data_IF_746114546585
#
_entry.id   IF_746114546585
#
_cell.length_a   1.000
_cell.length_b   1.000
_cell.length_c   1.000
_cell.angle_alpha   90.00
_cell.angle_beta   90.00
_cell.angle_gamma   90.00
#
_symmetry.space_group_name_H-M   'P 1'
#
loop_
_entity.id
_entity.type
_entity.pdbx_description
1 polymer ?
#
# COMPACT_ATOMS: atom_id res chain seq x y z
N UNK A 1 19.57 -2.63 -35.10
CA UNK A 1 20.14 -3.26 -34.19
C UNK A 1 20.39 -1.96 -32.82
N UNK A 2 21.25 -1.50 -32.97
CA UNK A 2 21.78 -1.02 -31.86
C UNK A 2 20.75 0.18 -30.81
N UNK A 3 19.96 1.15 -31.68
CA UNK A 3 18.86 1.76 -31.44
C UNK A 3 17.20 1.22 -30.51
N UNK A 4 17.36 -0.09 -31.04
CA UNK A 4 16.30 -1.15 -30.05
C UNK A 4 17.30 -1.84 -28.92
N UNK A 5 17.93 -2.14 -28.83
CA UNK A 5 19.01 -2.72 -27.94
C UNK A 5 19.17 -1.70 -26.87
N UNK A 6 19.37 -0.48 -27.23
CA UNK A 6 19.42 1.11 -26.36
C UNK A 6 17.52 1.24 -25.41
N UNK A 7 16.55 0.85 -26.42
CA UNK A 7 15.16 0.84 -26.13
C UNK A 7 15.25 0.17 -24.76
N UNK A 8 15.73 -0.90 -25.51
CA UNK A 8 15.71 -2.44 -24.31
C UNK A 8 16.02 -2.53 -22.71
N UNK A 9 17.71 -1.89 -22.80
CA UNK A 9 18.73 -1.00 -21.87
C UNK A 9 17.52 -0.26 -20.92
N UNK A 10 16.89 0.65 -21.81
CA UNK A 10 16.10 1.90 -21.03
C UNK A 10 15.00 1.28 -20.38
N UNK A 11 14.30 0.29 -21.03
CA UNK A 11 12.94 -0.27 -20.59
C UNK A 11 13.51 -0.86 -19.14
N UNK A 12 14.96 -2.06 -19.12
CA UNK A 12 15.27 -2.74 -17.95
C UNK A 12 15.54 -1.73 -16.72
N UNK A 13 16.31 -0.44 -17.16
CA UNK A 13 16.54 0.92 -16.10
C UNK A 13 15.34 1.20 -15.74
N UNK A 14 13.84 1.90 -16.74
CA UNK A 14 12.60 1.83 -15.35
C UNK A 14 12.08 0.83 -14.72
N UNK A 15 12.02 -0.31 -14.92
CA UNK A 15 11.93 -1.45 -14.45
C UNK A 15 12.09 -1.36 -13.06
N UNK A 16 13.92 -1.20 -12.92
CA UNK A 16 14.89 -0.87 -11.90
C UNK A 16 13.89 0.09 -11.20
N UNK A 17 13.07 1.18 -11.15
CA UNK A 17 12.53 2.39 -10.93
C UNK A 17 11.50 1.66 -10.17
N UNK A 18 10.45 0.75 -10.97
CA UNK A 18 9.43 0.35 -10.59
C UNK A 18 9.81 -0.70 -9.46
N UNK A 19 10.69 -1.70 -9.22
CA UNK A 19 11.18 -2.03 -8.63
C UNK A 19 11.33 -1.32 -7.22
N UNK A 20 12.28 -0.85 -7.05
CA UNK A 20 12.04 0.63 -6.35
C UNK A 20 11.09 1.16 -5.24
N UNK A 21 9.96 1.13 -5.84
CA UNK A 21 8.78 1.50 -5.58
C UNK A 21 7.71 0.22 -4.98
N UNK A 22 7.96 -0.95 -5.63
CA UNK A 22 7.37 -1.74 -4.73
C UNK A 22 8.12 -2.32 -3.50
N UNK A 23 9.06 -2.28 -3.94
CA UNK A 23 10.20 -2.61 -2.00
C UNK A 23 10.23 -1.34 -1.10
N UNK A 24 9.74 -0.17 -1.24
CA UNK A 24 9.12 0.81 -0.98
C UNK A 24 7.59 0.63 0.28
N UNK A 25 7.22 0.20 -0.70
CA UNK A 25 5.81 -0.05 -0.24
C UNK A 25 6.37 -1.45 0.82
N UNK A 26 6.61 -2.35 0.45
CA UNK A 26 7.19 -3.62 1.07
C UNK A 26 8.09 -3.23 2.70
N UNK A 27 8.70 -2.00 2.33
CA UNK A 27 9.70 -1.93 3.85
C UNK A 27 8.26 -0.79 4.69
N UNK A 28 7.46 -0.30 4.15
CA UNK A 28 6.21 0.25 4.78
C UNK A 28 5.22 -0.45 5.49
N UNK A 29 5.19 -1.89 5.05
CA UNK A 29 4.38 -2.76 5.96
C UNK A 29 5.17 -3.34 7.28
N UNK A 30 6.83 -3.20 7.42
CA UNK A 30 7.93 -3.49 8.84
C UNK A 30 7.78 -4.99 8.57
N UNK A 31 7.33 -5.97 7.83
CA UNK A 31 7.59 -7.19 8.33
C UNK A 31 8.89 -8.07 6.84
N UNK A 32 9.90 -8.76 7.22
CA UNK A 32 10.91 -9.27 5.91
C UNK A 32 9.75 -10.16 5.32
N UNK A 33 8.86 -10.56 5.51
CA UNK A 33 7.65 -11.56 4.81
C UNK A 33 7.17 -10.47 3.80
N UNK A 34 6.65 -9.67 4.03
CA UNK A 34 6.17 -8.41 2.59
C UNK A 34 6.79 -7.73 1.89
N UNK A 35 8.09 -7.30 2.21
CA UNK A 35 9.42 -7.20 1.45
C UNK A 35 9.29 -8.60 0.46
N UNK A 36 9.99 -9.81 0.55
CA UNK A 36 9.68 -10.81 0.16
C UNK A 36 8.35 -11.08 -1.08
N UNK A 37 7.84 -10.55 -0.62
CA UNK A 37 6.33 -11.06 -1.27
C UNK A 37 6.57 -10.03 -2.32
N UNK A 38 6.47 -8.78 -2.24
CA UNK A 38 6.43 -8.09 -3.13
C UNK A 38 7.64 -7.93 -3.97
N UNK A 39 9.36 -8.48 -3.72
CA UNK A 39 10.12 -8.75 -4.42
C UNK A 39 9.82 -10.07 -5.55
N UNK A 40 9.09 -10.80 -4.84
CA UNK A 40 8.61 -12.02 -5.76
C UNK A 40 7.82 -12.11 -6.68
N UNK A 41 6.80 -10.95 -6.20
CA UNK A 41 5.52 -10.85 -6.75
C UNK A 41 6.52 -9.98 -8.60
N UNK A 42 7.25 -8.97 -7.81
CA UNK A 42 7.86 -8.30 -9.02
C UNK A 42 8.74 -8.98 -9.96
N UNK A 43 8.90 -10.42 -9.56
CA UNK A 43 9.94 -10.47 -10.58
C UNK A 43 8.97 -12.18 -11.51
N UNK A 44 8.01 -12.94 -10.78
CA UNK A 44 6.95 -13.61 -11.38
C UNK A 44 6.63 -12.49 -12.38
N UNK A 45 5.76 -11.39 -12.42
CA UNK A 45 5.09 -10.44 -13.26
C UNK A 45 5.92 -9.48 -14.05
N UNK A 46 7.71 -9.71 -13.90
CA UNK A 46 8.18 -9.02 -14.71
C UNK A 46 9.35 -10.04 -15.61
N UNK A 47 8.62 -11.78 -15.15
CA UNK A 47 9.51 -12.66 -16.12
C UNK A 47 8.26 -13.09 -17.11
N UNK A 48 6.80 -12.98 -16.99
CA UNK A 48 6.35 -12.97 -18.00
C UNK A 48 5.94 -12.07 -19.13
N UNK A 49 6.13 -10.75 -18.36
CA UNK A 49 5.88 -9.33 -19.57
C UNK A 49 7.14 -9.39 -20.41
N UNK A 50 8.35 -9.91 -19.97
CA UNK A 50 9.55 -9.66 -19.86
C UNK A 50 9.58 -11.17 -21.48
N UNK A 51 9.15 -12.26 -21.01
CA UNK A 51 8.81 -13.64 -22.06
C UNK A 51 7.87 -12.99 -23.20
N UNK A 52 6.85 -12.77 -22.92
CA UNK A 52 6.06 -11.78 -23.87
C UNK A 52 6.55 -10.81 -24.77
N UNK A 53 7.22 -10.24 -24.47
CA UNK A 53 7.85 -9.50 -25.11
C UNK A 53 9.13 -10.06 -26.03
N UNK A 54 9.87 -11.02 -25.63
CA UNK A 54 10.83 -11.86 -26.80
C UNK A 54 10.14 -12.68 -27.22
N UNK A 55 8.57 -12.80 -27.33
CA UNK A 55 8.02 -13.76 -28.08
C UNK A 55 7.72 -13.35 -29.14
N UNK A 56 8.23 -11.94 -29.10
CA UNK A 56 7.68 -11.15 -30.41
C UNK A 56 9.24 -10.54 -31.35
N UNK A 57 10.02 -11.87 -31.05
CA UNK A 57 10.95 -11.62 -32.18
C UNK A 57 11.20 -13.07 -32.76
N UNK A 58 11.09 -13.66 -33.85
CA UNK A 58 11.32 -14.63 -34.07
C UNK A 58 13.15 -15.17 -34.36
N UNK A 59 13.86 -14.18 -34.27
CA UNK A 59 15.16 -14.71 -34.63
C UNK A 59 16.10 -14.72 -32.99
N UNK A 60 16.72 -15.75 -32.62
CA UNK A 60 16.84 -16.29 -31.53
C UNK A 60 17.91 -15.30 -31.40
N UNK A 61 18.98 -15.00 -31.98
CA UNK A 61 20.08 -13.75 -31.87
C UNK A 61 19.72 -12.49 -31.30
N UNK A 62 18.59 -12.34 -31.98
CA UNK A 62 18.26 -10.78 -31.79
C UNK A 62 17.63 -10.58 -29.85
N UNK A 63 16.81 -11.89 -29.94
CA UNK A 63 16.08 -12.31 -28.61
C UNK A 63 17.02 -12.58 -27.11
N UNK A 64 17.87 -12.98 -27.51
CA UNK A 64 19.07 -12.78 -26.48
C UNK A 64 20.20 -11.78 -26.25
N UNK A 65 20.36 -10.88 -27.52
CA UNK A 65 20.31 -9.45 -27.38
C UNK A 65 20.01 -8.71 -26.74
N UNK A 66 18.52 -8.73 -26.90
CA UNK A 66 17.47 -7.59 -26.52
C UNK A 66 17.66 -8.02 -24.95
N UNK A 67 17.38 -9.67 -24.15
CA UNK A 67 17.31 -9.78 -23.38
C UNK A 67 18.76 -9.82 -22.40
N UNK A 68 20.48 -9.41 -22.79
CA UNK A 68 21.35 -9.20 -22.56
C UNK A 68 20.97 -7.32 -21.87
N UNK A 69 20.46 -6.92 -22.81
CA UNK A 69 20.48 -5.57 -22.96
C UNK A 69 19.23 -5.09 -21.55
N UNK A 70 18.04 -5.76 -21.86
CA UNK A 70 17.53 -5.93 -20.95
C UNK A 70 17.56 -5.58 -19.37
N UNK A 71 18.33 -6.97 -19.44
CA UNK A 71 18.53 -7.38 -18.11
C UNK A 71 19.72 -6.55 -17.63
N UNK A 72 20.88 -6.34 -18.62
CA UNK A 72 21.58 -5.24 -18.27
C UNK A 72 21.60 -3.60 -17.57
N UNK A 73 20.62 -3.48 -18.33
CA UNK A 73 19.74 -2.18 -17.94
C UNK A 73 18.95 -2.32 -16.60
N UNK A 74 18.64 -3.27 -16.03
CA UNK A 74 18.28 -4.02 -14.83
C UNK A 74 19.38 -3.99 -13.64
N UNK A 75 20.05 -4.65 -13.83
CA UNK A 75 21.20 -4.84 -12.67
C UNK A 75 22.33 -3.45 -12.81
N UNK A 76 22.17 -2.43 -13.94
CA UNK A 76 22.96 -1.36 -13.50
C UNK A 76 22.17 -0.63 -13.20
N UNK A 77 20.66 0.11 -13.18
CA UNK A 77 20.07 0.79 -12.23
C UNK A 77 19.98 0.20 -10.60
N UNK A 78 20.17 -1.22 -10.37
CA UNK A 78 20.25 -2.31 -8.93
C UNK A 78 21.80 -1.56 -8.70
N UNK A 79 22.07 -1.66 -9.21
CA UNK A 79 23.83 -0.86 -8.46
C UNK A 79 24.09 0.23 -8.80
N UNK A 80 23.86 1.23 -9.01
CA UNK A 80 24.02 2.31 -9.18
C UNK A 80 23.07 3.22 -8.36
N UNK A 81 21.90 3.36 -8.56
CA UNK A 81 20.81 3.83 -8.22
C UNK A 81 20.40 3.23 -7.14
N UNK A 82 19.49 1.80 -7.12
CA UNK A 82 19.25 1.36 -6.01
C UNK A 82 19.70 1.28 -4.75
N UNK A 83 21.56 1.01 -4.54
CA UNK A 83 22.45 1.03 -3.57
C UNK A 83 22.30 2.60 -3.09
N UNK A 84 22.45 3.39 -3.50
CA UNK A 84 22.35 4.79 -3.52
C UNK A 84 20.90 5.22 -2.68
N UNK A 85 20.27 5.43 -3.23
CA UNK A 85 18.43 5.03 -2.55
C UNK A 85 18.17 4.66 -1.61
N UNK A 86 19.08 3.35 -0.91
CA UNK A 86 18.47 2.76 0.11
C UNK A 86 18.17 3.74 0.82
N UNK A 87 19.22 4.35 1.82
CA UNK A 87 19.08 5.36 2.82
C UNK A 87 17.65 6.46 2.87
N UNK A 88 17.59 7.02 1.76
CA UNK A 88 16.57 7.78 1.46
C UNK A 88 15.09 7.40 1.57
N UNK A 89 15.11 5.78 1.02
CA UNK A 89 13.82 5.06 1.10
C UNK A 89 13.33 4.77 2.48
N UNK A 90 14.15 3.97 3.24
CA UNK A 90 13.81 3.84 4.51
C UNK A 90 13.79 5.25 5.42
N UNK A 91 14.06 6.10 4.90
CA UNK A 91 13.77 7.62 5.91
C UNK A 91 12.40 7.83 5.56
N UNK A 92 11.98 7.93 4.26
CA UNK A 92 10.70 7.99 3.59
C UNK A 92 9.60 7.39 4.19
N UNK A 93 10.29 6.02 4.42
CA UNK A 93 8.94 4.88 5.08
C UNK A 93 9.09 4.99 6.22
N UNK A 94 9.88 5.40 6.83
CA UNK A 94 9.12 5.85 8.51
C UNK A 94 8.34 7.24 8.34
N UNK A 95 9.01 7.85 7.45
CA UNK A 95 7.72 9.47 7.65
C UNK A 95 6.49 9.09 7.00
N UNK A 96 6.55 8.13 5.78
CA UNK A 96 5.18 7.50 5.27
C UNK A 96 4.20 6.66 6.47
N UNK A 97 5.01 6.01 6.98
CA UNK A 97 4.32 5.27 8.16
C UNK A 97 3.66 5.63 9.21
N UNK A 98 4.61 6.72 9.73
CA UNK A 98 4.27 7.72 10.66
C UNK A 98 2.43 8.57 10.57
N UNK A 99 3.04 9.28 8.91
CA UNK A 99 1.53 10.07 7.94
C UNK A 99 0.03 8.52 8.27
N UNK A 100 0.54 7.54 7.87
CA UNK A 100 -0.53 6.46 8.07
C UNK A 100 -0.95 6.67 9.57
N UNK A 101 -0.51 6.36 10.29
CA UNK A 101 -0.34 6.44 11.69
C UNK A 101 -1.33 7.86 12.40
N UNK A 102 -0.66 8.40 12.12
CA UNK A 102 -1.79 10.43 11.85
C UNK A 102 -3.34 9.83 11.37
N UNK A 103 -3.53 9.61 9.95
CA UNK A 103 -4.51 8.86 9.54
C UNK A 103 -5.70 8.12 10.10
N UNK A 104 -4.89 6.81 10.43
CA UNK A 104 -5.31 6.19 11.08
C UNK A 104 -6.52 6.22 12.47
N UNK A 105 -5.89 7.47 13.37
CA UNK A 105 -5.94 8.18 14.30
C UNK A 105 -6.86 9.07 14.10
N UNK A 106 -7.06 9.96 13.39
CA UNK A 106 -8.12 10.65 12.90
C UNK A 106 -9.26 9.85 12.19
N UNK A 107 -9.33 8.87 11.71
CA UNK A 107 -10.26 8.23 11.16
C UNK A 107 -11.09 7.28 12.32
N UNK A 108 -9.95 6.63 13.30
CA UNK A 108 -10.28 6.16 14.78
C UNK A 108 -11.24 7.44 16.06
N UNK A 109 -11.05 8.51 15.77
CA UNK A 109 -11.71 9.76 16.28
C UNK A 109 -12.68 10.23 15.32
N UNK A 110 -12.99 10.11 14.19
CA UNK A 110 -14.67 10.14 13.38
C UNK A 110 -15.40 9.14 13.57
N UNK A 111 -14.61 7.74 13.42
CA UNK A 111 -15.80 6.87 13.51
C UNK A 111 -16.37 6.69 14.93
N UNK A 112 -15.25 6.77 15.91
CA UNK A 112 -15.73 6.73 17.27
C UNK A 112 -16.69 7.84 17.07
N UNK A 113 -16.72 9.36 16.84
CA UNK A 113 -17.68 10.22 16.76
C UNK A 113 -18.89 9.36 16.09
N UNK A 114 -19.00 9.32 15.07
CA UNK A 114 -20.09 7.94 14.38
C UNK A 114 -20.64 7.31 15.41
N UNK A 115 -20.28 6.51 15.73
CA UNK A 115 -20.71 5.29 16.29
C UNK A 115 -21.62 6.32 17.70
N UNK A 116 -20.89 7.47 18.46
CA UNK A 116 -21.67 8.38 19.70
C UNK A 116 -22.76 8.69 19.29
N UNK A 117 -22.76 8.83 18.09
CA UNK A 117 -23.87 9.89 17.11
C UNK A 117 -25.31 8.90 17.68
N UNK A 118 -24.11 7.45 16.76
CA UNK A 118 -25.47 6.29 16.82
C UNK A 118 -26.36 5.74 18.08
N UNK A 119 -25.07 5.94 18.76
CA UNK A 119 -25.28 5.45 20.06
C UNK A 119 -26.30 5.94 21.38
N UNK A 120 -26.19 7.56 20.82
CA UNK A 120 -27.06 8.46 21.43
C UNK A 120 -28.26 8.82 20.98
N UNK A 121 -28.19 8.64 19.67
CA UNK A 121 -29.78 8.82 18.64
C UNK A 121 -30.56 7.45 19.22
N UNK A 122 -29.97 6.08 19.10
CA UNK A 122 -30.76 4.70 19.43
C UNK A 122 -30.75 4.87 21.13
N UNK A 123 -30.11 4.73 21.94
CA UNK A 123 -30.67 4.95 23.29
C UNK A 123 -31.02 5.83 23.87
N UNK A 124 -30.89 7.03 23.79
CA UNK A 124 -31.64 8.16 23.83
C UNK A 124 -33.14 8.16 23.31
N UNK A 125 -33.70 7.77 22.61
CA UNK A 125 -34.88 8.12 21.89
C UNK A 125 -35.36 6.28 22.45
N UNK A 126 -34.74 5.27 22.75
CA UNK A 126 -35.64 4.29 23.55
C UNK A 126 -35.67 4.41 24.84
N UNK A 127 -34.83 5.48 25.47
CA UNK A 127 -35.01 5.82 27.16
C UNK A 127 -36.17 6.50 27.13
N UNK A 128 -36.31 7.68 26.49
CA UNK A 128 -37.50 8.45 26.08
C UNK A 128 -38.73 8.02 26.34
N UNK A 129 -38.60 6.56 25.07
CA UNK A 129 -39.80 6.13 25.38
C UNK A 129 -40.36 5.31 26.05
N UNK A 130 -39.23 4.90 26.94
CA UNK A 130 -39.63 4.17 28.43
C UNK A 130 -39.80 4.80 29.24
N UNK A 131 -39.15 5.99 29.47
CA UNK A 131 -39.40 6.79 31.13
C UNK A 131 -41.12 7.70 30.91
N UNK A 132 -42.32 7.52 29.61
CA UNK A 132 -43.30 8.49 29.86
C UNK A 132 -44.35 7.45 30.48
N UNK A 133 -44.05 6.22 30.76
CA UNK A 133 -45.10 5.53 31.34
C UNK A 133 -45.32 5.06 32.83
N UNK A 134 -44.20 5.81 33.61
CA UNK A 134 -44.14 5.92 34.84
C UNK A 134 -45.00 6.96 35.70
N UNK A 135 -46.03 7.76 35.19
CA UNK A 135 -46.62 8.83 35.38
C UNK A 135 -48.09 8.65 35.97
N UNK A 136 -48.07 8.44 36.90
CA UNK A 136 -49.60 8.38 37.47
C UNK A 136 -50.30 7.48 39.11
N UNK A 137 -50.46 8.17 39.68
CA UNK A 137 -50.53 7.48 40.76
C UNK A 137 -50.07 7.69 42.21
N UNK A 138 -50.04 8.07 43.11
CA UNK A 138 -51.22 9.16 43.47
C UNK A 138 -51.17 9.71 45.44
N UNK A 139 -51.58 10.71 45.59
CA UNK A 139 -52.21 11.44 46.85
C UNK A 139 -51.79 10.54 48.23
N UNK A 140 -50.69 11.41 48.77
CA UNK A 140 -51.17 12.26 50.60
C UNK A 140 -51.20 11.17 51.70
N UNK A 141 -51.61 11.48 53.10
CA UNK A 141 -50.86 12.31 53.48
C UNK A 141 -49.48 11.78 54.75
N UNK A 142 -49.52 13.23 55.64
CA UNK A 142 -48.28 13.28 56.73
C UNK A 142 -49.13 12.74 58.14
N UNK A 143 -48.21 12.54 59.12
CA UNK A 143 -48.53 12.70 60.54
C UNK A 143 -46.85 12.90 61.15
N UNK A 144 -46.51 14.10 61.39
CA UNK A 144 -46.85 14.66 62.76
C UNK A 144 -45.56 14.09 63.81
#
# INVERSE_FOLDING_TARGET
MLKIAAVFLICGFLLGSIYDLMRFFGLSFSTKAAVFFFDFLFFVIYSLLFFVLLLGFNNGIMRAMYAAAYFGGLVIYLLLISRKTIAVRKQAAVGFKNFVKKQKQSFKKVLQFMHKLYYNKFILHNKFKSGDKNGKVSSQPKRK
#
